data_IF_286335261917
#
_entry.id   IF_286335261917
#
_cell.length_a   1.000
_cell.length_b   1.000
_cell.length_c   1.000
_cell.angle_alpha   90.00
_cell.angle_beta   90.00
_cell.angle_gamma   90.00
#
_symmetry.space_group_name_H-M   'P 1'
#
loop_
_entity.id
_entity.type
_entity.pdbx_description
1 polymer ?
#
# COMPACT_ATOMS: atom_id res chain seq x y z
N UNK A 1 -30.78 -42.52 23.73
CA UNK A 1 -29.88 -41.61 23.00
C UNK A 1 -28.15 -41.60 23.18
N UNK A 2 -27.35 -42.67 22.14
CA UNK A 2 -26.70 -42.90 22.73
C UNK A 2 -25.14 -41.62 22.93
N UNK A 3 -23.87 -42.14 23.63
CA UNK A 3 -23.12 -40.69 24.45
C UNK A 3 -22.53 -40.68 23.18
N UNK A 4 -22.17 -41.09 22.03
CA UNK A 4 -21.73 -40.81 20.64
C UNK A 4 -22.42 -39.67 19.92
N UNK A 5 -24.06 -39.78 20.26
CA UNK A 5 -24.58 -39.03 19.02
C UNK A 5 -24.41 -37.65 20.18
N UNK A 6 -24.65 -37.61 21.07
CA UNK A 6 -24.64 -36.20 22.01
C UNK A 6 -23.36 -35.54 22.12
N UNK A 7 -22.33 -36.49 21.64
CA UNK A 7 -20.93 -35.43 21.78
C UNK A 7 -21.02 -35.31 20.46
N UNK A 8 -21.58 -36.18 19.28
CA UNK A 8 -21.18 -35.39 17.84
C UNK A 8 -22.07 -33.87 17.76
N UNK A 9 -23.24 -34.19 18.25
CA UNK A 9 -24.52 -33.01 18.67
C UNK A 9 -23.86 -31.74 19.02
N UNK A 10 -23.20 -31.55 20.13
CA UNK A 10 -22.03 -30.87 21.16
C UNK A 10 -21.11 -30.43 20.21
N UNK A 11 -20.58 -31.08 19.53
CA UNK A 11 -18.82 -31.23 18.90
C UNK A 11 -19.46 -30.01 17.40
N UNK A 12 -20.65 -30.62 16.34
CA UNK A 12 -21.14 -30.02 15.36
C UNK A 12 -21.68 -28.27 15.59
N UNK A 13 -22.49 -28.35 17.27
CA UNK A 13 -22.44 -27.00 17.62
C UNK A 13 -21.76 -26.13 18.28
N UNK A 14 -20.69 -26.39 18.97
CA UNK A 14 -18.90 -25.98 19.00
C UNK A 14 -18.56 -25.18 17.81
N UNK A 15 -18.62 -26.10 16.49
CA UNK A 15 -17.91 -25.39 15.72
C UNK A 15 -18.61 -24.69 14.89
N UNK A 16 -20.17 -24.43 14.77
CA UNK A 16 -20.65 -23.96 14.01
C UNK A 16 -20.85 -22.49 14.99
N UNK A 17 -20.71 -22.49 16.45
CA UNK A 17 -20.60 -21.55 17.21
C UNK A 17 -19.15 -20.88 17.04
N UNK A 18 -18.13 -21.41 16.88
CA UNK A 18 -17.02 -21.13 16.40
C UNK A 18 -16.83 -20.26 15.16
N UNK A 19 -17.02 -21.01 14.24
CA UNK A 19 -17.83 -20.18 12.75
C UNK A 19 -18.25 -18.67 12.64
N UNK A 20 -19.70 -19.06 13.78
CA UNK A 20 -20.35 -17.57 13.98
C UNK A 20 -19.74 -16.57 14.38
N UNK A 21 -18.49 -16.95 15.55
CA UNK A 21 -17.55 -16.17 16.50
C UNK A 21 -16.51 -15.58 15.01
N UNK A 22 -15.98 -16.13 14.56
CA UNK A 22 -14.86 -15.99 13.82
C UNK A 22 -15.52 -15.36 12.62
N UNK A 23 -16.66 -14.91 12.09
CA UNK A 23 -17.64 -14.52 11.06
C UNK A 23 -18.16 -12.99 11.12
N UNK A 24 -18.00 -12.66 12.47
CA UNK A 24 -19.11 -11.93 13.37
C UNK A 24 -18.60 -10.71 12.90
N UNK A 25 -17.09 -10.15 12.67
CA UNK A 25 -16.77 -8.79 12.28
C UNK A 25 -17.02 -8.66 10.68
N UNK A 26 -17.08 -9.29 10.07
CA UNK A 26 -17.76 -9.24 8.56
C UNK A 26 -18.44 -8.03 8.01
N UNK A 27 -20.14 -8.20 8.44
CA UNK A 27 -20.35 -6.87 8.63
C UNK A 27 -19.78 -5.38 8.96
N UNK A 28 -18.87 -5.40 9.84
CA UNK A 28 -18.41 -4.18 9.82
C UNK A 28 -17.26 -3.96 9.02
N UNK A 29 -16.68 -4.74 8.54
CA UNK A 29 -15.54 -4.73 7.61
C UNK A 29 -16.19 -4.58 6.30
N UNK A 30 -17.03 -4.71 6.37
CA UNK A 30 -18.00 -3.96 4.57
C UNK A 30 -17.76 -2.66 4.64
N UNK A 31 -17.98 -1.56 5.99
CA UNK A 31 -17.70 -0.36 5.85
C UNK A 31 -19.24 0.14 5.37
N UNK A 32 -19.17 1.46 5.35
CA UNK A 32 -20.78 2.11 5.31
C UNK A 32 -21.14 2.67 3.76
N UNK A 33 -22.32 3.65 3.72
CA UNK A 33 -22.67 3.93 2.74
C UNK A 33 -22.70 5.08 2.79
N UNK A 34 -22.49 5.70 1.41
CA UNK A 34 -22.68 7.66 1.80
C UNK A 34 -24.16 7.75 1.71
N UNK A 35 -24.51 8.71 2.38
CA UNK A 35 -25.57 9.29 2.47
C UNK A 35 -26.08 10.60 2.94
N UNK A 36 -26.63 11.98 2.97
CA UNK A 36 -26.66 12.74 2.69
C UNK A 36 -25.50 13.78 2.30
N UNK A 37 -25.15 15.05 2.86
CA UNK A 37 -23.89 15.76 2.59
C UNK A 37 -23.06 15.04 1.72
N UNK A 38 -22.40 13.90 1.89
CA UNK A 38 -21.26 13.22 1.13
C UNK A 38 -22.13 12.97 -0.48
N UNK A 39 -23.71 11.98 -0.19
CA UNK A 39 -24.13 11.96 -1.47
C UNK A 39 -23.80 12.71 -2.27
N UNK A 40 -24.26 13.98 -1.54
CA UNK A 40 -24.59 15.15 -2.49
C UNK A 40 -23.07 15.56 -3.03
N UNK A 41 -21.97 15.74 -2.27
CA UNK A 41 -21.16 15.88 -2.93
C UNK A 41 -20.76 14.75 -4.02
N UNK A 42 -20.88 13.61 -3.41
CA UNK A 42 -20.32 12.54 -4.79
C UNK A 42 -21.20 12.56 -6.09
N UNK A 43 -22.48 12.58 -5.92
CA UNK A 43 -23.52 13.59 -6.88
C UNK A 43 -23.11 14.19 -8.04
N UNK A 44 -22.10 15.44 -8.04
CA UNK A 44 -21.54 16.13 -7.76
C UNK A 44 -19.98 16.12 -8.73
N UNK A 45 -19.46 15.24 -8.41
CA UNK A 45 -18.35 14.80 -8.79
C UNK A 45 -18.16 14.83 -10.53
N UNK A 46 -17.31 15.06 -10.94
CA UNK A 46 -17.17 14.79 -12.60
C UNK A 46 -17.10 13.56 -12.61
N UNK A 47 -16.33 12.82 -11.73
CA UNK A 47 -15.84 11.33 -11.88
C UNK A 47 -17.36 9.86 -11.50
N UNK A 48 -18.12 11.24 -10.87
CA UNK A 48 -19.08 10.13 -10.63
C UNK A 48 -20.37 10.05 -11.88
N UNK A 49 -21.01 9.10 -12.44
CA UNK A 49 -22.37 9.15 -13.08
C UNK A 49 -22.97 7.56 -13.08
N UNK A 50 -24.21 7.53 -13.42
CA UNK A 50 -24.71 5.70 -13.59
C UNK A 50 -24.50 4.96 -11.98
N UNK A 51 -24.44 6.12 -10.69
CA UNK A 51 -24.46 5.50 -9.29
C UNK A 51 -22.95 4.94 -9.25
N UNK A 52 -21.92 5.47 -10.15
CA UNK A 52 -20.81 4.81 -9.54
C UNK A 52 -19.51 6.02 -9.91
N UNK A 53 -18.40 5.32 -9.22
CA UNK A 53 -16.75 6.54 -10.00
C UNK A 53 -16.22 5.82 -10.96
N UNK A 54 -16.04 6.66 -12.18
CA UNK A 54 -15.20 6.02 -13.23
C UNK A 54 -13.57 6.51 -13.11
N UNK A 55 -13.12 5.76 -14.19
CA UNK A 55 -11.65 6.30 -14.30
C UNK A 55 -11.83 7.25 -15.66
N UNK A 56 -10.78 8.53 -15.60
CA UNK A 56 -10.40 8.93 -16.09
C UNK A 56 -10.08 9.05 -17.76
N UNK A 57 -9.68 7.51 -18.12
CA UNK A 57 -9.24 6.53 -18.85
C UNK A 57 -9.83 5.49 -18.60
N UNK A 58 -10.62 4.78 -20.09
CA UNK A 58 -11.38 3.14 -19.35
C UNK A 58 -10.35 2.62 -19.11
N UNK A 59 -10.67 1.75 -17.86
CA UNK A 59 -9.86 0.57 -17.61
C UNK A 59 -10.36 -0.36 -17.26
N UNK A 60 -9.45 -1.97 -18.23
CA UNK A 60 -10.28 -3.25 -17.91
C UNK A 60 -9.87 -3.60 -16.36
N UNK A 61 -10.52 -4.14 -15.93
CA UNK A 61 -10.05 -4.91 -14.01
C UNK A 61 -10.23 -6.30 -14.66
N UNK A 62 -11.13 -7.48 -15.28
CA UNK A 62 -10.99 -8.36 -15.35
C UNK A 62 -11.99 -9.09 -16.74
N UNK A 63 -11.54 -9.63 -17.85
CA UNK A 63 -12.21 -10.13 -18.14
C UNK A 63 -13.55 -11.18 -17.80
N UNK A 64 -15.12 -10.72 -18.45
CA UNK A 64 -15.93 -12.06 -17.86
C UNK A 64 -15.73 -13.36 -18.37
N UNK A 65 -15.37 -14.12 -17.32
CA UNK A 65 -15.45 -15.60 -17.79
C UNK A 65 -13.88 -16.16 -17.62
N UNK A 66 -12.58 -15.40 -17.07
CA UNK A 66 -11.64 -15.51 -16.93
C UNK A 66 -11.50 -16.12 -15.78
N UNK A 67 -11.91 -15.68 -14.23
CA UNK A 67 -11.57 -16.54 -13.13
C UNK A 67 -11.43 -18.12 -13.19
N UNK A 68 -11.79 -18.98 -13.61
CA UNK A 68 -11.32 -20.62 -13.62
C UNK A 68 -9.86 -20.32 -13.93
N UNK A 69 -9.58 -19.51 -14.68
CA UNK A 69 -7.89 -19.46 -15.41
C UNK A 69 -7.37 -18.92 -14.74
N UNK A 70 -7.69 -17.88 -13.99
CA UNK A 70 -6.86 -16.97 -12.94
C UNK A 70 -7.11 -17.85 -11.68
N UNK A 71 -8.00 -18.77 -11.54
CA UNK A 71 -7.69 -19.22 -10.16
C UNK A 71 -6.64 -20.31 -10.12
N UNK A 72 -6.84 -20.91 -11.58
CA UNK A 72 -5.62 -22.33 -12.00
C UNK A 72 -4.62 -21.53 -11.98
N UNK A 73 -4.42 -20.27 -12.36
CA UNK A 73 -2.67 -19.71 -12.01
C UNK A 73 -2.70 -19.06 -10.88
N UNK A 74 -3.48 -18.91 -9.99
CA UNK A 74 -2.49 -18.63 -8.73
C UNK A 74 -3.08 -20.04 -7.79
N UNK A 75 -3.00 -21.17 -8.53
CA UNK A 75 -2.99 -22.45 -7.41
C UNK A 75 -1.56 -22.86 -8.81
N UNK A 76 -1.34 -22.66 -9.20
CA UNK A 76 0.47 -23.00 -10.80
C UNK A 76 1.44 -22.35 -9.23
N UNK A 77 2.57 -22.46 -9.62
CA UNK A 77 3.69 -22.20 -9.09
C UNK A 77 3.81 -21.24 -7.75
N UNK A 78 2.42 -21.65 -6.44
CA UNK A 78 2.65 -21.54 -5.39
C UNK A 78 3.98 -20.97 -4.48
N UNK A 79 4.85 -22.14 -4.95
CA UNK A 79 6.33 -22.08 -3.72
C UNK A 79 7.45 -20.72 -4.24
N UNK A 80 6.86 -20.15 -5.64
CA UNK A 80 7.43 -19.41 -5.51
C UNK A 80 7.05 -17.77 -5.18
N UNK A 81 5.75 -17.56 -4.84
CA UNK A 81 5.12 -16.83 -4.23
C UNK A 81 5.30 -16.53 -3.28
N UNK A 82 6.28 -17.20 -2.31
CA UNK A 82 6.10 -17.35 -0.86
C UNK A 82 7.82 -17.19 -1.10
N UNK A 83 8.67 -16.59 0.08
CA UNK A 83 10.17 -16.16 0.19
C UNK A 83 10.82 -17.50 0.47
N UNK A 84 11.99 -18.03 0.00
CA UNK A 84 12.09 -18.75 0.52
C UNK A 84 12.63 -19.13 2.06
N UNK A 85 13.30 -18.00 2.59
CA UNK A 85 13.72 -17.75 4.12
C UNK A 85 12.70 -16.56 4.76
N UNK A 86 13.15 -16.08 5.97
CA UNK A 86 12.57 -15.17 6.53
C UNK A 86 12.90 -13.37 5.75
N UNK A 87 12.27 -13.15 5.34
CA UNK A 87 12.02 -11.73 5.10
C UNK A 87 12.37 -10.86 6.07
N UNK A 88 14.38 -10.16 5.87
CA UNK A 88 14.55 -9.34 6.84
C UNK A 88 13.87 -8.27 7.36
N UNK A 89 13.63 -7.85 8.81
CA UNK A 89 12.78 -6.67 8.93
C UNK A 89 13.56 -5.86 9.58
N UNK A 90 13.56 -4.47 9.78
CA UNK A 90 14.57 -3.54 11.02
C UNK A 90 13.54 -2.82 11.81
N UNK A 91 13.22 -3.68 13.04
CA UNK A 91 12.63 -3.15 14.15
C UNK A 91 12.81 -1.66 15.12
N UNK A 92 13.08 -0.67 14.21
CA UNK A 92 13.49 0.44 14.85
C UNK A 92 12.20 1.47 15.52
N UNK A 93 12.30 2.13 16.79
CA UNK A 93 11.47 3.13 16.90
C UNK A 93 12.08 4.14 15.81
N UNK A 94 10.76 5.04 15.57
CA UNK A 94 10.76 6.46 14.60
C UNK A 94 11.92 7.17 15.74
N UNK A 95 12.49 7.80 14.86
CA UNK A 95 14.05 8.58 15.32
C UNK A 95 13.32 10.45 15.20
N UNK A 96 13.78 11.24 15.93
CA UNK A 96 13.30 12.22 16.21
C UNK A 96 12.77 13.23 15.22
N UNK A 97 12.19 14.02 14.38
CA UNK A 97 11.59 14.92 13.99
C UNK A 97 12.86 15.74 12.96
N UNK A 98 13.27 15.42 11.91
CA UNK A 98 13.72 16.81 11.24
C UNK A 98 13.06 17.99 10.92
N UNK A 99 13.59 18.81 11.24
CA UNK A 99 13.14 19.83 10.59
C UNK A 99 13.10 20.03 8.96
N UNK A 100 14.04 19.95 8.51
CA UNK A 100 14.52 19.63 7.05
C UNK A 100 14.40 18.04 6.64
N UNK A 101 14.10 17.91 5.05
CA UNK A 101 14.64 17.18 4.10
C UNK A 101 13.15 16.05 4.22
N UNK A 102 13.49 14.64 3.07
CA UNK A 102 12.14 13.94 3.30
C UNK A 102 12.99 12.79 3.76
N UNK A 103 12.13 12.00 4.44
CA UNK A 103 12.78 10.46 4.83
C UNK A 103 11.42 9.41 4.81
N UNK A 104 11.69 8.07 4.45
CA UNK A 104 10.49 7.23 4.55
C UNK A 104 10.76 5.85 5.36
N UNK A 105 9.73 5.80 5.95
CA UNK A 105 10.03 4.12 6.97
C UNK A 105 8.85 3.83 5.99
N UNK A 106 9.29 2.52 5.53
CA UNK A 106 8.25 1.30 4.85
C UNK A 106 8.04 0.29 6.01
N UNK A 107 7.08 -0.03 6.07
CA UNK A 107 6.02 -1.32 7.01
C UNK A 107 5.80 -2.20 6.59
N UNK A 108 5.95 -2.44 5.01
CA UNK A 108 5.41 -3.60 4.13
C UNK A 108 4.60 -2.99 3.15
N UNK A 109 3.97 -3.62 2.30
CA UNK A 109 2.71 -3.39 1.30
C UNK A 109 2.52 -2.11 0.95
N UNK A 110 1.95 -1.15 1.08
CA UNK A 110 1.64 0.16 0.75
C UNK A 110 2.02 1.19 2.01
N UNK A 111 1.78 0.34 2.79
CA UNK A 111 2.04 0.89 4.65
C UNK A 111 3.55 1.72 4.24
N UNK A 112 3.39 3.19 4.51
CA UNK A 112 4.62 3.93 4.44
C UNK A 112 4.42 5.19 5.32
N UNK A 113 5.71 5.37 6.29
CA UNK A 113 5.02 6.78 7.30
C UNK A 113 6.60 7.55 6.14
N UNK A 114 6.06 8.65 5.63
CA UNK A 114 7.11 9.87 5.28
C UNK A 114 7.16 10.82 6.36
N UNK A 115 8.17 11.37 6.48
CA UNK A 115 8.54 12.03 7.12
C UNK A 115 9.20 13.60 6.32
N UNK A 116 8.10 14.63 5.73
CA UNK A 116 8.68 15.89 5.52
C UNK A 116 8.48 16.88 6.05
N UNK A 117 9.65 17.86 5.83
CA UNK A 117 9.90 18.82 7.05
C UNK A 117 8.87 18.90 8.02
N UNK A 118 9.28 18.00 8.72
CA UNK A 118 8.97 17.86 10.53
C UNK A 118 7.99 17.50 10.35
N UNK A 119 6.65 16.83 9.56
CA UNK A 119 5.87 16.25 9.95
C UNK A 119 5.78 15.16 9.30
N UNK A 120 5.04 14.18 10.07
CA UNK A 120 4.86 12.72 9.31
C UNK A 120 3.42 12.22 8.84
N UNK A 121 3.52 11.80 7.80
CA UNK A 121 2.56 11.22 7.04
C UNK A 121 1.81 9.82 6.82
N UNK A 122 1.15 9.52 7.33
CA UNK A 122 1.08 7.62 7.16
C UNK A 122 0.15 7.44 6.14
N UNK A 123 1.00 6.99 4.81
CA UNK A 123 -0.16 6.71 3.64
C UNK A 123 -0.24 4.67 3.97
N UNK A 124 -1.64 4.16 3.70
CA UNK A 124 -2.23 3.16 3.42
C UNK A 124 -2.23 2.43 4.97
N UNK A 125 -2.61 2.53 6.03
CA UNK A 125 -1.81 2.16 7.05
C UNK A 125 -2.67 0.55 7.47
N UNK A 126 -1.72 -0.58 7.39
CA UNK A 126 -2.53 -1.80 7.42
C UNK A 126 -1.74 -2.54 8.71
N UNK A 127 -2.19 -3.02 9.70
CA UNK A 127 -1.39 -3.49 10.86
C UNK A 127 -1.86 -5.40 10.65
N UNK A 128 -2.88 -5.30 10.07
CA UNK A 128 -3.56 -6.54 9.90
C UNK A 128 -2.96 -8.06 9.37
N UNK A 129 -3.08 -9.09 10.04
CA UNK A 129 -2.37 -10.35 9.50
C UNK A 129 -2.59 -10.89 7.71
N UNK A 130 -3.80 -10.24 8.11
CA UNK A 130 -4.72 -10.54 6.64
C UNK A 130 -5.45 -9.69 6.33
N UNK A 131 -5.43 -9.30 4.59
CA UNK A 131 -6.44 -8.25 4.11
C UNK A 131 -7.54 -8.81 3.31
N UNK A 132 -8.63 -8.82 3.51
CA UNK A 132 -9.77 -9.85 3.80
C UNK A 132 -11.37 -9.43 5.06
N UNK A 133 -12.67 -9.38 3.99
CA UNK A 133 -13.10 -9.20 5.40
C UNK A 133 -13.61 -10.44 6.40
N UNK A 134 -12.74 -11.76 6.54
CA UNK A 134 -12.45 -12.57 7.45
C UNK A 134 -11.00 -12.65 7.53
N UNK A 135 -10.91 -13.02 8.91
CA UNK A 135 -9.86 -12.86 9.87
C UNK A 135 -9.25 -14.96 9.29
N UNK A 136 -10.51 -15.34 8.93
CA UNK A 136 -10.06 -16.46 8.26
C UNK A 136 -9.21 -16.88 6.75
N UNK A 137 -9.80 -16.70 6.13
CA UNK A 137 -10.02 -16.64 4.57
C UNK A 137 -9.00 -15.32 3.55
N UNK A 138 -8.06 -15.62 3.15
CA UNK A 138 -7.71 -14.07 2.59
C UNK A 138 -6.46 -14.19 2.31
N UNK A 139 -5.82 -13.24 1.44
CA UNK A 139 -4.35 -13.37 1.55
C UNK A 139 -3.62 -12.37 3.07
N UNK A 140 -2.60 -13.39 3.30
CA UNK A 140 -2.00 -13.48 4.64
C UNK A 140 -0.55 -12.58 4.14
N UNK A 141 0.12 -11.96 5.30
CA UNK A 141 1.36 -11.76 5.28
C UNK A 141 2.30 -12.31 4.96
N UNK A 142 3.40 -12.10 4.23
CA UNK A 142 4.70 -12.71 3.90
C UNK A 142 5.41 -12.55 4.96
N UNK A 143 5.29 -11.70 5.98
CA UNK A 143 6.61 -11.00 7.35
C UNK A 143 5.68 -10.76 8.10
N UNK A 144 6.10 -11.01 9.29
CA UNK A 144 5.70 -10.03 10.80
C UNK A 144 5.69 -8.35 10.07
N UNK A 145 4.74 -7.75 10.95
CA UNK A 145 4.94 -6.40 10.93
C UNK A 145 6.33 -6.19 11.70
N UNK A 146 7.36 -5.20 11.07
CA UNK A 146 8.46 -4.42 11.78
C UNK A 146 8.30 -3.95 13.07
N UNK A 147 7.03 -3.25 13.73
CA UNK A 147 6.97 -2.49 14.46
C UNK A 147 5.35 -3.01 15.14
N UNK A 148 5.01 -3.00 16.35
CA UNK A 148 3.46 -3.03 16.47
C UNK A 148 3.06 -1.58 16.32
N UNK A 149 1.62 -1.00 16.00
CA UNK A 149 1.18 0.02 16.09
C UNK A 149 1.36 0.94 17.28
N UNK A 150 1.14 0.12 18.35
CA UNK A 150 1.95 0.88 19.33
C UNK A 150 2.85 1.71 19.74
N UNK A 151 3.81 1.25 18.94
CA UNK A 151 5.30 2.34 18.81
C UNK A 151 5.29 3.04 17.62
N UNK A 152 4.10 3.03 16.53
CA UNK A 152 4.10 4.17 15.95
C UNK A 152 4.39 5.88 16.18
N UNK A 153 5.29 6.53 15.54
CA UNK A 153 5.13 7.85 16.39
C UNK A 153 3.49 8.54 16.27
N UNK A 154 4.01 9.72 16.97
CA UNK A 154 2.84 10.92 16.85
C UNK A 154 2.71 11.52 14.96
N UNK A 155 1.85 10.77 14.37
CA UNK A 155 1.65 11.12 13.27
C UNK A 155 0.55 12.80 12.67
N UNK A 156 0.87 13.40 11.61
CA UNK A 156 0.19 14.54 11.99
C UNK A 156 -0.71 14.68 10.63
N UNK A 157 -1.09 13.36 9.93
CA UNK A 157 -1.90 12.89 8.82
C UNK A 157 -2.04 11.69 8.97
N UNK A 158 -3.17 11.02 8.31
CA UNK A 158 -3.28 9.54 7.42
C UNK A 158 -3.93 9.36 6.23
N UNK A 159 -3.39 9.51 5.68
CA UNK A 159 -3.83 9.50 3.55
C UNK A 159 -3.96 8.00 3.64
N UNK A 160 -5.09 7.94 3.03
CA UNK A 160 -5.69 6.75 1.97
C UNK A 160 -6.11 7.14 0.69
N UNK A 161 -5.49 5.89 -0.29
CA UNK A 161 -5.58 5.94 -1.50
C UNK A 161 -7.14 5.54 -2.21
N UNK A 162 -7.24 4.39 -1.34
CA UNK A 162 -8.93 4.28 -1.77
C UNK A 162 -9.06 2.67 -0.74
N UNK A 163 -10.83 2.29 -0.90
CA UNK A 163 -11.17 1.14 0.24
C UNK A 163 -11.26 -0.12 -0.02
N UNK A 164 -9.80 -0.43 -0.70
CA UNK A 164 -9.45 -2.07 -0.89
C UNK A 164 -9.24 -2.53 0.77
N UNK A 165 -8.99 -3.66 0.88
CA UNK A 165 -9.10 -4.34 2.69
C UNK A 165 -7.12 -4.28 2.94
N UNK A 166 -6.61 -4.19 1.81
CA UNK A 166 -4.66 -3.93 1.56
C UNK A 166 -4.35 -2.87 1.53
N UNK A 167 -5.62 -1.42 1.84
CA UNK A 167 -4.91 0.02 1.79
C UNK A 167 -6.22 0.94 2.79
N UNK A 168 -7.11 0.11 2.97
CA UNK A 168 -8.15 0.53 4.52
C UNK A 168 -8.44 0.08 4.94
N UNK A 169 -7.83 -0.91 6.10
CA UNK A 169 -7.54 -1.98 6.95
C UNK A 169 -8.54 -1.38 8.50
N UNK A 170 -9.41 -1.95 8.70
CA UNK A 170 -10.31 -1.30 9.53
C UNK A 170 -10.20 -1.34 11.06
N UNK A 171 -9.17 -2.46 11.46
CA UNK A 171 -8.27 -2.65 12.58
C UNK A 171 -7.56 -1.76 12.92
N UNK A 172 -6.63 -1.47 12.13
CA UNK A 172 -5.69 -0.53 11.88
C UNK A 172 -6.21 1.08 12.22
N UNK A 173 -7.39 1.28 11.06
CA UNK A 173 -7.97 2.28 11.67
C UNK A 173 -8.76 2.93 12.70
N UNK A 174 -9.59 1.51 13.67
CA UNK A 174 -9.75 1.91 15.17
C UNK A 174 -8.98 2.71 15.75
N UNK A 175 -7.79 1.69 15.87
CA UNK A 175 -6.61 1.49 16.69
C UNK A 175 -5.80 2.78 16.39
N UNK A 176 -5.98 3.53 15.19
CA UNK A 176 -4.85 5.02 14.81
C UNK A 176 -6.46 6.10 15.38
N UNK A 177 -7.48 5.91 15.22
CA UNK A 177 -8.70 6.28 16.11
C UNK A 177 -8.67 6.61 17.62
N UNK A 178 -8.27 6.06 18.29
CA UNK A 178 -7.98 5.71 19.56
C UNK A 178 -6.72 5.93 20.45
N UNK A 179 -5.92 6.23 19.53
CA UNK A 179 -4.42 6.05 19.79
C UNK A 179 -3.43 7.65 19.14
N UNK A 180 -4.02 7.86 18.07
CA UNK A 180 -4.15 9.87 17.49
C UNK A 180 -4.98 10.00 17.55
N UNK A 181 -4.20 11.81 17.07
CA UNK A 181 -5.16 12.93 17.23
C UNK A 181 -5.19 13.18 15.59
N UNK A 182 -4.57 12.57 14.62
CA UNK A 182 -4.53 12.98 12.93
C UNK A 182 -5.46 12.67 12.62
N UNK A 183 -6.00 13.96 11.38
CA UNK A 183 -7.41 13.57 10.54
C UNK A 183 -7.20 12.65 9.18
N UNK A 184 -7.35 11.81 8.99
CA UNK A 184 -7.90 10.97 7.53
C UNK A 184 -8.26 11.55 6.76
N UNK A 185 -6.81 11.83 5.05
CA UNK A 185 -7.22 12.39 4.52
C UNK A 185 -7.47 11.14 2.95
N UNK A 186 -9.27 11.42 2.41
CA UNK A 186 -9.29 10.25 1.71
C UNK A 186 -10.26 10.73 0.55
N UNK A 187 -9.83 9.67 -0.46
CA UNK A 187 -11.28 10.25 -1.93
C UNK A 187 -12.87 10.04 -1.23
N UNK A 188 -13.58 10.86 -1.84
CA UNK A 188 -14.96 11.03 -1.79
C UNK A 188 -15.60 9.45 -1.26
N UNK A 189 -16.23 9.48 -0.98
CA UNK A 189 -17.40 8.11 -0.62
C UNK A 189 -16.71 7.26 0.78
N UNK A 190 -15.02 7.29 0.86
CA UNK A 190 -14.95 6.49 1.94
C UNK A 190 -15.32 7.01 3.52
N UNK A 191 -15.24 8.53 3.34
CA UNK A 191 -15.73 9.16 4.90
C UNK A 191 -16.99 8.34 5.20
N UNK A 192 -17.95 7.73 4.73
CA UNK A 192 -19.05 6.95 4.96
C UNK A 192 -18.39 5.48 6.03
N UNK A 193 -17.13 4.71 5.70
CA UNK A 193 -16.61 3.89 6.11
C UNK A 193 -15.76 4.05 7.01
N UNK A 194 -15.62 4.99 7.19
CA UNK A 194 -14.84 5.82 8.21
C UNK A 194 -15.56 5.95 9.52
N UNK A 195 -17.08 7.01 8.68
CA UNK A 195 -18.16 7.46 10.05
C UNK A 195 -18.66 6.16 10.93
N UNK A 196 -19.01 5.06 9.48
CA UNK A 196 -19.30 3.33 10.34
C UNK A 196 -18.69 2.87 11.64
N UNK A 197 -17.17 3.52 11.40
CA UNK A 197 -15.81 3.03 12.37
C UNK A 197 -16.08 3.91 13.36
N UNK A 198 -16.72 5.22 13.49
CA UNK A 198 -16.90 6.03 14.83
C UNK A 198 -15.57 6.38 14.69
N UNK A 199 -14.79 6.84 13.53
CA UNK A 199 -13.82 8.35 13.04
C UNK A 199 -14.56 9.40 13.47
N UNK A 200 -14.52 10.17 14.37
CA UNK A 200 -14.49 11.26 14.59
C UNK A 200 -15.19 12.59 13.13
N UNK A 201 -16.26 12.53 12.83
CA UNK A 201 -16.19 13.49 11.64
C UNK A 201 -15.84 14.85 11.34
N UNK A 202 -15.00 15.15 12.21
CA UNK A 202 -13.97 16.51 11.96
C UNK A 202 -12.87 15.82 11.84
N UNK A 203 -12.26 15.04 11.97
CA UNK A 203 -11.17 14.05 11.41
C UNK A 203 -11.23 13.62 10.57
N UNK A 204 -12.21 13.75 9.54
CA UNK A 204 -12.30 13.17 8.03
C UNK A 204 -12.82 14.26 6.95
N UNK A 205 -11.38 14.15 6.27
CA UNK A 205 -11.08 15.45 5.00
C UNK A 205 -11.69 14.37 3.70
N UNK A 206 -12.65 14.72 3.44
CA UNK A 206 -13.12 13.89 1.90
C UNK A 206 -12.81 14.61 0.56
N UNK A 207 -11.95 14.50 -0.41
CA UNK A 207 -11.66 15.11 -1.69
C UNK A 207 -11.75 14.19 -2.36
N UNK A 208 -12.20 15.15 -3.47
CA UNK A 208 -12.62 14.74 -5.62
C UNK A 208 -11.24 15.05 -5.73
N UNK A 209 -11.41 14.03 -7.06
CA UNK A 209 -9.65 14.62 -7.80
C UNK A 209 -9.52 16.09 -7.87
N UNK A 210 -8.28 16.40 -7.97
CA UNK A 210 -8.14 17.76 -8.14
C UNK A 210 -8.47 18.67 -6.90
N UNK A 211 -9.16 18.44 -5.65
CA UNK A 211 -9.54 19.05 -4.68
C UNK A 211 -7.76 18.98 -3.74
N UNK A 212 -8.06 20.09 -3.18
CA UNK A 212 -6.81 20.27 -1.97
C UNK A 212 -7.35 20.43 -0.57
N UNK A 213 -6.10 20.13 0.50
CA UNK A 213 -6.90 20.59 2.29
C UNK A 213 -5.30 20.96 2.84
N UNK A 214 -4.97 21.68 3.38
CA UNK A 214 -4.16 21.87 4.12
C UNK A 214 -4.42 21.49 5.37
N UNK A 215 -3.02 20.47 6.10
CA UNK A 215 -2.99 19.97 7.14
C UNK A 215 -1.62 20.27 7.84
N UNK A 216 -1.27 21.05 9.18
CA UNK A 216 -0.02 21.28 9.71
C UNK A 216 0.70 21.88 9.03
N UNK A 217 0.49 22.77 7.91
CA UNK A 217 1.17 23.46 6.58
C UNK A 217 1.76 22.42 5.90
N UNK A 218 1.43 21.30 5.70
CA UNK A 218 1.25 20.81 4.60
C UNK A 218 -0.05 20.84 3.27
N UNK A 219 -0.11 21.17 2.13
CA UNK A 219 -0.70 20.65 1.14
C UNK A 219 -1.12 19.53 0.76
N UNK A 220 -2.18 18.69 0.92
CA UNK A 220 -2.73 17.43 0.40
C UNK A 220 -3.40 17.95 -1.09
N UNK A 221 -3.38 17.63 -2.15
CA UNK A 221 -4.11 17.01 -3.24
C UNK A 221 -4.29 15.98 -3.62
N UNK A 222 -5.60 15.73 -3.90
CA UNK A 222 -5.99 14.45 -4.27
C UNK A 222 -6.00 14.09 -6.10
N UNK A 223 -5.10 13.58 -6.14
CA UNK A 223 -4.71 13.28 -8.06
C UNK A 223 -5.85 12.06 -8.71
N UNK A 224 -5.81 12.28 -9.62
CA UNK A 224 -6.08 10.85 -10.51
C UNK A 224 -5.26 9.75 -10.33
N UNK A 225 -6.12 8.51 -10.48
CA UNK A 225 -5.53 7.12 -10.36
C UNK A 225 -6.24 6.31 -11.31
N UNK A 226 -5.39 5.47 -12.10
CA UNK A 226 -6.02 4.90 -12.65
C UNK A 226 -6.35 3.46 -11.92
N UNK A 227 -7.57 3.15 -11.32
CA UNK A 227 -7.86 2.11 -10.22
C UNK A 227 -9.63 1.45 -10.30
N UNK A 228 -9.85 1.05 -9.24
CA UNK A 228 -11.26 0.60 -8.98
C UNK A 228 -11.65 0.96 -7.54
N UNK A 229 -12.46 0.60 -7.10
CA UNK A 229 -13.18 0.25 -5.56
C UNK A 229 -13.92 -0.56 -5.41
N UNK A 230 -13.97 -1.20 -4.22
CA UNK A 230 -15.17 -1.88 -3.57
C UNK A 230 -14.81 -2.77 -2.57
N UNK A 231 -15.82 -2.48 -1.06
CA UNK A 231 -15.44 -3.96 -0.19
C UNK A 231 -16.52 -4.77 -0.44
N UNK A 232 -17.57 -4.70 -1.40
CA UNK A 232 -18.43 -5.74 -0.97
C UNK A 232 -18.88 -5.84 -2.48
N UNK A 233 -20.28 -6.81 -2.90
CA UNK A 233 -20.42 -7.03 -4.00
C UNK A 233 -20.42 -5.76 -5.21
N UNK A 234 -20.55 -4.81 -4.79
CA UNK A 234 -20.86 -3.70 -5.27
C UNK A 234 -19.50 -2.84 -5.32
N UNK A 235 -19.09 -2.63 -6.55
CA UNK A 235 -17.94 -1.91 -6.62
C UNK A 235 -17.98 -0.17 -7.27
N UNK A 236 -16.82 0.33 -7.11
CA UNK A 236 -16.89 2.02 -7.56
C UNK A 236 -17.72 2.92 -6.48
N UNK A 237 -18.22 2.57 -5.66
CA UNK A 237 -18.78 3.35 -4.58
C UNK A 237 -18.74 4.01 -3.64
N UNK A 238 -17.13 3.92 -3.73
CA UNK A 238 -16.18 5.08 -3.11
C UNK A 238 -15.51 5.68 -4.53
N UNK A 239 -14.92 7.05 -4.10
CA UNK A 239 -13.41 7.04 -5.01
C UNK A 239 -12.17 6.59 -4.42
N UNK A 240 -11.21 6.55 -5.62
CA UNK A 240 -9.68 6.03 -5.19
C UNK A 240 -8.70 7.26 -6.15
N UNK A 241 -7.70 7.55 -5.58
CA UNK A 241 -6.80 8.66 -6.42
C UNK A 241 -5.20 8.09 -5.79
N UNK A 242 -4.69 9.03 -6.51
CA UNK A 242 -3.19 9.34 -5.97
C UNK A 242 -3.07 10.41 -5.16
N UNK A 243 -1.78 10.64 -4.28
CA UNK A 243 -1.92 12.12 -3.87
C UNK A 243 -0.25 12.74 -3.69
N UNK A 244 -0.58 14.23 -3.93
CA UNK A 244 0.50 14.90 -3.53
C UNK A 244 0.84 15.39 -2.72
N UNK A 245 1.66 15.40 -1.89
CA UNK A 245 1.91 16.12 -0.40
C UNK A 245 3.34 17.05 -0.26
N UNK A 246 2.50 18.45 -0.54
CA UNK A 246 3.44 19.85 -0.90
C UNK A 246 3.78 20.19 0.40
N UNK A 247 4.95 20.28 0.93
CA UNK A 247 5.53 21.51 2.00
C UNK A 247 6.29 22.47 0.92
N UNK A 248 6.66 23.78 2.06
CA UNK A 248 7.26 24.96 1.45
C UNK A 248 8.18 24.37 1.01
N UNK A 249 9.50 23.42 0.56
CA UNK A 249 10.15 23.56 -0.41
C UNK A 249 10.54 21.98 -1.02
N UNK A 250 9.84 21.09 -0.22
CA UNK A 250 9.75 19.64 -0.54
C UNK A 250 8.51 18.68 -1.25
N UNK A 251 8.80 17.90 -1.91
CA UNK A 251 7.18 17.04 -2.35
C UNK A 251 6.92 15.71 -2.69
N UNK A 252 5.98 15.22 -2.45
CA UNK A 252 5.86 13.57 -2.45
C UNK A 252 4.92 13.07 -2.89
N UNK A 253 5.07 12.43 -3.70
CA UNK A 253 4.22 11.49 -4.49
C UNK A 253 3.86 10.38 -3.70
N UNK A 254 2.48 10.08 -3.96
CA UNK A 254 1.86 8.88 -3.76
C UNK A 254 1.05 7.92 -4.71
N UNK A 255 1.23 6.91 -5.14
CA UNK A 255 0.73 6.56 -6.64
C UNK A 255 -1.01 5.84 -6.46
N UNK A 256 -0.94 5.35 -4.85
CA UNK A 256 -1.95 4.29 -4.48
C UNK A 256 -1.42 3.10 -5.33
N UNK A 257 -2.52 2.34 -5.93
CA UNK A 257 -2.45 1.33 -6.24
C UNK A 257 -2.22 0.98 -7.65
N UNK A 258 -2.44 2.21 -8.70
CA UNK A 258 -3.19 2.83 -10.00
C UNK A 258 -2.19 1.85 -10.82
N UNK A 259 -2.42 1.55 -11.85
CA UNK A 259 -2.20 1.35 -13.11
C UNK A 259 -1.50 2.86 -14.09
N UNK A 260 -1.30 2.68 -15.06
CA UNK A 260 -0.33 3.91 -16.27
C UNK A 260 -1.35 4.27 -16.72
N UNK A 261 -0.78 5.46 -17.08
CA UNK A 261 -2.01 6.19 -17.65
C UNK A 261 -1.04 7.65 -17.62
N UNK A 262 -1.71 8.33 -19.09
CA UNK A 262 -1.35 9.86 -19.21
C UNK A 262 -1.31 10.56 -18.71
N UNK A 263 -2.21 10.92 -17.29
CA UNK A 263 -2.70 11.72 -16.37
C UNK A 263 -0.97 11.96 -15.58
N UNK A 264 -0.25 10.80 -15.73
CA UNK A 264 1.16 11.23 -14.93
C UNK A 264 1.80 12.43 -15.47
N UNK A 265 2.07 12.56 -16.30
CA UNK A 265 2.53 13.70 -17.36
C UNK A 265 1.66 15.01 -16.37
N UNK A 266 0.78 15.19 -16.43
CA UNK A 266 -0.25 15.89 -16.41
C UNK A 266 0.60 16.01 -14.61
N UNK A 267 0.07 15.48 -14.24
CA UNK A 267 0.29 16.07 -12.58
C UNK A 267 1.50 16.05 -12.28
N UNK A 268 3.10 15.66 -13.20
CA UNK A 268 4.28 16.30 -13.19
C UNK A 268 4.08 17.36 -13.54
N UNK A 269 3.88 17.82 -14.17
CA UNK A 269 3.40 19.08 -14.97
C UNK A 269 3.12 20.29 -13.92
N UNK A 270 1.74 19.81 -13.19
CA UNK A 270 1.11 21.09 -12.15
C UNK A 270 2.17 21.07 -11.27
N UNK A 271 2.31 19.97 -10.52
CA UNK A 271 2.90 19.55 -9.17
C UNK A 271 4.00 19.30 -9.03
N UNK A 272 4.57 18.76 -9.67
CA UNK A 272 6.56 18.49 -10.15
C UNK A 272 7.22 19.27 -10.05
N UNK A 273 8.66 19.05 -9.75
CA UNK A 273 8.92 17.81 -9.70
C UNK A 273 8.67 16.81 -8.36
N UNK A 274 8.72 16.18 -7.84
CA UNK A 274 8.81 15.45 -6.70
C UNK A 274 9.85 14.78 -5.82
N UNK A 275 10.67 15.27 -4.81
CA UNK A 275 11.84 14.42 -4.26
C UNK A 275 11.62 13.04 -3.92
N UNK A 276 10.24 12.82 -3.55
CA UNK A 276 10.20 11.13 -3.37
C UNK A 276 8.87 10.69 -4.39
N UNK A 277 8.62 9.79 -4.74
CA UNK A 277 7.59 8.98 -5.53
C UNK A 277 7.37 7.39 -4.57
N UNK A 278 6.48 7.22 -4.17
CA UNK A 278 5.88 5.78 -3.37
C UNK A 278 5.05 5.32 -4.90
N UNK A 279 5.67 4.10 -5.49
CA UNK A 279 5.36 3.39 -6.43
C UNK A 279 4.66 2.41 -6.69
N UNK A 280 3.35 1.85 -6.88
CA UNK A 280 3.23 0.32 -6.39
C UNK A 280 4.13 -0.42 -7.39
N UNK A 281 4.65 -1.61 -7.52
CA UNK A 281 5.34 -2.62 -8.44
C UNK A 281 4.79 -3.88 -8.32
N UNK A 282 4.31 -4.25 -7.77
CA UNK A 282 3.37 -5.67 -7.53
C UNK A 282 2.02 -5.79 -7.40
N UNK A 283 1.31 -6.96 -7.71
CA UNK A 283 0.31 -7.24 -8.09
C UNK A 283 -0.52 -7.35 -9.07
N UNK A 284 0.40 -6.86 -10.36
CA UNK A 284 0.25 -7.00 -11.86
C UNK A 284 0.13 -7.79 -12.45
N UNK A 285 -0.70 -7.95 -13.38
CA UNK A 285 -1.09 -9.49 -14.49
C UNK A 285 -1.36 -9.27 -15.48
N UNK A 286 -0.96 -10.07 -16.36
CA UNK A 286 -2.31 -10.03 -17.66
C UNK A 286 -3.50 -9.93 -18.05
N UNK A 287 -3.78 -10.44 -17.18
CA UNK A 287 -5.45 -10.86 -16.20
C UNK A 287 -6.49 -9.22 -16.61
N UNK A 288 -5.34 -8.22 -15.85
CA UNK A 288 -5.71 -6.98 -15.29
C UNK A 288 -4.99 -5.51 -15.51
N UNK A 289 -4.70 -5.56 -16.83
CA UNK A 289 -3.71 -5.05 -17.67
C UNK A 289 -3.61 -3.68 -17.25
N UNK A 290 -4.73 -2.98 -16.63
CA UNK A 290 -5.04 -1.44 -16.59
C UNK A 290 -5.11 -0.73 -15.02
N UNK A 291 -5.19 -2.00 -14.11
CA UNK A 291 -5.05 -1.50 -12.98
C UNK A 291 -4.03 -1.32 -12.14
N UNK A 292 -3.25 -2.10 -11.80
CA UNK A 292 -2.01 -2.16 -11.24
C UNK A 292 -0.52 -2.10 -12.52
N UNK A 293 0.25 -0.97 -12.31
CA UNK A 293 1.15 -0.97 -12.53
C UNK A 293 2.07 -2.62 -12.71
N UNK A 294 2.97 -2.68 -13.84
CA UNK A 294 4.19 -3.36 -13.99
C UNK A 294 5.14 -2.63 -13.19
N UNK A 295 6.45 -3.23 -12.82
CA UNK A 295 7.58 -2.93 -12.46
C UNK A 295 8.03 -1.23 -13.95
N UNK A 296 7.79 -1.58 -15.06
CA UNK A 296 8.55 -1.04 -15.71
C UNK A 296 7.65 0.34 -16.10
N UNK A 297 6.22 0.36 -15.89
CA UNK A 297 5.16 0.89 -16.36
C UNK A 297 6.02 2.23 -14.74
N UNK A 298 5.88 1.49 -13.41
CA UNK A 298 6.79 2.53 -12.53
C UNK A 298 7.06 3.36 -12.68
N UNK A 299 8.57 2.96 -13.26
CA UNK A 299 9.59 3.46 -13.61
C UNK A 299 8.88 4.60 -14.44
N UNK A 300 8.14 4.53 -15.56
CA UNK A 300 7.59 5.27 -16.45
C UNK A 300 6.90 6.20 -16.21
N UNK A 301 6.22 5.93 -15.29
CA UNK A 301 4.89 6.89 -14.25
C UNK A 301 5.77 7.75 -13.30
N UNK A 302 7.13 7.41 -12.76
CA UNK A 302 7.89 7.80 -11.67
C UNK A 302 8.66 8.74 -12.50
N UNK A 303 9.31 8.71 -13.52
CA UNK A 303 9.47 9.63 -14.90
C UNK A 303 8.81 10.87 -15.16
N UNK A 304 7.51 10.58 -15.68
CA UNK A 304 6.48 11.68 -16.48
C UNK A 304 6.19 12.27 -15.03
N UNK A 305 6.42 12.19 -13.70
CA UNK A 305 5.46 12.79 -12.53
C UNK A 305 7.42 13.76 -12.70
N UNK A 306 8.43 13.92 -12.91
CA UNK A 306 9.04 14.21 -12.88
C UNK A 306 9.68 14.31 -11.20
N UNK A 307 9.74 12.71 -10.97
CA UNK A 307 10.65 12.12 -9.54
C UNK A 307 12.13 12.49 -9.76
N UNK A 308 12.38 12.21 -8.21
CA UNK A 308 13.54 12.23 -8.37
C UNK A 308 14.16 11.12 -7.70
N UNK A 309 13.77 10.36 -6.47
CA UNK A 309 13.86 9.31 -5.68
C UNK A 309 12.84 8.60 -6.01
N UNK A 310 12.73 6.89 -5.88
CA UNK A 310 11.96 6.14 -6.51
C UNK A 310 11.62 5.01 -5.54
N UNK A 311 10.87 5.21 -4.64
CA UNK A 311 10.71 4.04 -3.49
C UNK A 311 9.56 3.23 -4.18
N UNK A 312 9.84 1.87 -4.26
CA UNK A 312 8.68 0.75 -4.40
C UNK A 312 7.82 0.30 -3.12
N UNK A 313 6.65 0.63 -3.50
CA UNK A 313 5.72 -0.18 -2.43
C UNK A 313 5.15 -1.39 -2.98
N UNK A 314 4.11 -2.18 -2.31
CA UNK A 314 2.92 -2.53 -2.72
C UNK A 314 3.12 -4.36 -3.52
N UNK A 315 4.62 -4.50 -2.58
CA UNK A 315 5.33 -6.13 -2.90
C UNK A 315 6.13 -6.62 -1.42
N UNK A 316 6.41 -7.93 -2.10
CA UNK A 316 6.88 -8.65 -0.43
C UNK A 316 5.83 -8.24 1.17
N UNK A 317 4.93 -8.50 0.37
CA UNK A 317 4.17 -8.44 1.78
C UNK A 317 2.71 -9.33 1.34
N UNK A 318 2.28 -9.00 0.85
CA UNK A 318 0.46 -9.89 0.48
C UNK A 318 0.97 -10.63 -1.15
N UNK A 319 0.50 -11.87 -1.35
CA UNK A 319 0.68 -12.48 -2.73
C UNK A 319 -0.90 -12.03 -2.93
N UNK A 320 -1.17 -11.25 -3.77
CA UNK A 320 -2.17 -11.43 -4.62
C UNK A 320 -2.06 -10.86 -5.87
N UNK A 321 -1.52 -11.45 -6.79
CA UNK A 321 -1.41 -11.89 -8.21
C UNK A 321 -0.38 -12.94 -8.60
N UNK A 322 -0.16 -13.36 -9.74
CA UNK A 322 0.35 -14.59 -10.21
C UNK A 322 1.66 -14.42 -10.41
N UNK A 323 2.21 -13.74 -10.19
CA UNK A 323 3.95 -13.45 -10.20
C UNK A 323 4.76 -13.79 -8.77
N UNK A 324 6.22 -14.17 -9.00
CA UNK A 324 7.00 -14.44 -8.13
C UNK A 324 7.13 -13.96 -6.68
N UNK A 325 7.66 -13.92 -5.14
CA UNK A 325 7.31 -12.87 -4.64
C UNK A 325 8.45 -11.79 -4.64
N UNK A 326 9.58 -11.90 -5.17
CA UNK A 326 10.84 -10.77 -5.42
C UNK A 326 10.51 -10.53 -6.97
N UNK A 327 10.06 -11.38 -7.61
CA UNK A 327 9.75 -10.56 -9.20
C UNK A 327 9.95 -9.19 -9.78
N UNK A 328 9.02 -8.00 -8.98
CA UNK A 328 8.64 -6.85 -9.07
C UNK A 328 10.01 -6.32 -8.99
N UNK A 329 10.76 -6.56 -7.69
CA UNK A 329 11.71 -5.41 -7.31
C UNK A 329 13.30 -6.06 -8.48
N UNK A 330 13.33 -7.28 -8.43
CA UNK A 330 13.99 -7.59 -9.59
C UNK A 330 13.89 -7.34 -10.84
N UNK A 331 12.74 -7.18 -11.50
CA UNK A 331 12.27 -6.02 -12.52
C UNK A 331 12.59 -4.60 -13.01
N UNK A 332 12.23 -4.03 -11.97
CA UNK A 332 12.06 -2.95 -11.47
C UNK A 332 14.04 -2.47 -11.51
N UNK A 333 14.99 -3.18 -10.57
CA UNK A 333 15.80 -2.86 -10.34
C UNK A 333 16.44 -2.81 -11.98
N UNK A 334 16.00 -3.89 -12.69
CA UNK A 334 16.86 -3.71 -14.53
C UNK A 334 16.18 -2.14 -15.03
N UNK A 335 15.21 -1.93 -15.01
CA UNK A 335 14.64 -0.76 -15.26
C UNK A 335 15.28 0.27 -14.86
N UNK A 336 15.33 0.47 -13.66
CA UNK A 336 15.97 1.55 -13.41
C UNK A 336 17.30 1.53 -13.61
N UNK A 337 18.27 0.89 -13.35
CA UNK A 337 19.10 0.61 -14.33
C UNK A 337 19.23 0.98 -15.56
N UNK A 338 18.24 0.17 -16.51
CA UNK A 338 18.33 0.77 -17.60
C UNK A 338 18.15 2.46 -18.17
N UNK A 339 17.04 2.91 -16.89
CA UNK A 339 16.83 4.31 -17.19
C UNK A 339 17.66 5.54 -16.42
N UNK A 340 18.55 5.11 -15.53
CA UNK A 340 18.85 6.01 -14.65
C UNK A 340 18.23 6.05 -13.50
N UNK A 341 17.35 5.78 -13.05
CA UNK A 341 16.53 5.95 -12.17
C UNK A 341 17.12 6.05 -10.39
N UNK A 342 16.88 6.86 -10.30
CA UNK A 342 17.66 6.89 -8.43
C UNK A 342 16.69 6.00 -7.95
N UNK A 343 16.92 4.76 -7.41
CA UNK A 343 16.30 4.04 -6.68
C UNK A 343 16.55 3.52 -5.46
N UNK A 344 15.37 3.80 -4.31
CA UNK A 344 15.79 3.38 -3.31
C UNK A 344 15.01 1.78 -3.07
N UNK A 345 15.58 0.50 -2.15
CA UNK A 345 14.61 -0.16 -1.83
C UNK A 345 14.81 -0.54 -0.27
N UNK A 346 14.30 -0.14 1.01
CA UNK A 346 14.84 -0.71 2.18
C UNK A 346 14.05 -1.95 2.37
N UNK A 347 14.52 -2.23 3.44
CA UNK A 347 14.45 -3.66 4.41
C UNK A 347 12.63 -2.90 4.62
N UNK A 348 11.38 -4.01 5.29
CA UNK A 348 10.49 -3.61 6.19
C UNK A 348 11.15 -3.30 7.52
N UNK A 349 10.83 -1.62 7.63
CA UNK A 349 11.03 -1.15 9.13
C UNK A 349 12.26 -0.18 8.75
N UNK A 350 12.95 -0.23 7.79
CA UNK A 350 14.44 0.33 7.48
C UNK A 350 13.78 1.79 7.45
N UNK A 351 14.84 2.81 7.71
CA UNK A 351 14.56 4.16 7.10
C UNK A 351 15.41 4.68 5.92
N UNK A 352 14.66 5.50 4.95
CA UNK A 352 15.54 6.16 4.06
C UNK A 352 15.38 7.06 4.29
N UNK A 353 16.53 8.38 3.41
CA UNK A 353 16.61 9.65 4.05
C UNK A 353 16.95 9.85 2.25
N UNK A 354 16.21 10.74 1.47
CA UNK A 354 16.12 11.42 0.20
C UNK A 354 17.64 11.72 -0.05
N UNK A 355 17.84 12.85 0.63
CA UNK A 355 19.26 13.53 0.34
C UNK A 355 20.26 12.71 0.29
N UNK A 356 20.27 11.95 1.38
CA UNK A 356 21.47 10.57 1.79
C UNK A 356 21.11 9.43 1.03
N UNK A 357 20.38 8.82 -0.02
CA UNK A 357 19.60 7.71 -0.26
C UNK A 357 20.54 6.87 -1.04
N UNK A 358 20.91 5.10 -0.16
CA UNK A 358 22.35 4.76 -0.65
C UNK A 358 21.55 3.83 -1.74
N UNK A 359 21.99 2.90 -2.31
CA UNK A 359 22.18 2.50 -2.97
C UNK A 359 21.39 1.42 -2.38
N UNK A 360 20.15 0.09 -3.23
CA UNK A 360 19.92 -1.01 -2.27
C UNK A 360 20.64 -2.16 -1.92
N UNK A 361 20.53 -2.31 -0.98
CA UNK A 361 21.61 -4.13 -0.79
C UNK A 361 20.08 -4.93 -1.53
N UNK A 362 20.88 -5.74 -2.20
CA UNK A 362 19.42 -6.70 -2.59
C UNK A 362 19.28 -7.66 -2.05
N UNK A 363 18.56 -7.23 -0.87
CA UNK A 363 17.76 -8.24 0.40
C UNK A 363 17.01 -9.10 0.07
N UNK A 364 16.17 -8.78 -1.28
CA UNK A 364 15.19 -10.14 -1.56
C UNK A 364 16.26 -11.20 -2.40
N UNK A 365 17.32 -11.29 -2.42
CA UNK A 365 17.98 -12.37 -3.32
C UNK A 365 18.01 -13.25 -1.99
N UNK A 366 17.52 -13.84 -1.96
CA UNK A 366 17.61 -15.34 -0.87
C UNK A 366 19.07 -16.27 -1.38
N UNK A 367 20.08 -17.15 -0.81
CA UNK A 367 20.95 -17.50 -0.74
C UNK A 367 22.19 -16.91 -2.07
N UNK A 368 22.13 -15.93 -2.50
CA UNK A 368 23.31 -15.25 -3.35
C UNK A 368 24.27 -15.14 -2.12
N UNK A 369 25.24 -14.74 -2.24
CA UNK A 369 26.55 -14.52 -1.05
C UNK A 369 26.46 -12.61 -1.42
N UNK A 370 26.80 -12.20 -0.58
CA UNK A 370 26.50 -10.42 -0.57
C UNK A 370 27.76 -10.16 -1.36
N UNK A 371 27.76 -9.52 -2.46
CA UNK A 371 28.57 -9.48 -3.64
C UNK A 371 29.36 -7.98 -2.27
N UNK A 372 30.15 -8.78 -2.26
CA UNK A 372 30.85 -7.47 -1.33
C UNK A 372 31.95 -8.10 0.08
N UNK A 373 32.76 -9.04 -0.86
CA UNK A 373 33.64 -9.83 0.71
C UNK A 373 34.75 -10.78 -0.13
N UNK A 374 35.39 -10.21 -1.50
CA UNK A 374 36.55 -11.13 -1.75
C UNK A 374 37.74 -10.20 -0.79
N UNK A 375 37.85 -10.74 0.36
CA UNK A 375 39.30 -10.12 1.01
C UNK A 375 40.29 -10.60 -0.31
N UNK A 376 41.46 -10.12 -0.57
CA UNK A 376 42.34 -10.45 -1.21
C UNK A 376 43.21 -10.69 0.12
N UNK A 377 43.66 -11.71 0.22
CA UNK A 377 44.10 -12.16 1.26
C UNK A 377 45.56 -12.24 0.11
N UNK A 378 46.72 -11.19 0.24
CA UNK A 378 47.63 -11.19 0.15
C UNK A 378 48.84 -11.75 0.47
N UNK A 379 49.25 -12.41 -0.63
CA UNK A 379 50.70 -13.28 0.28
C UNK A 379 51.95 -12.75 0.75
N UNK A 380 51.64 -13.16 1.94
CA UNK A 380 53.21 -13.02 2.73
C UNK A 380 54.07 -14.78 2.61
N UNK A 381 55.23 -14.43 1.53
CA UNK A 381 56.28 -15.32 1.70
C UNK A 381 57.14 -14.42 2.12
N UNK A 382 57.60 -13.71 2.80
CA UNK A 382 59.39 -13.77 3.06
C UNK A 382 59.43 -14.55 3.94
N UNK A 383 60.60 -15.48 3.81
CA UNK A 383 61.89 -15.54 3.64
C UNK A 383 62.59 -14.65 5.45
N UNK A 384 63.28 -15.70 6.02
CA UNK A 384 64.06 -15.80 7.14
C UNK A 384 64.68 -16.81 7.21
N UNK A 385 66.72 -16.62 6.47
CA UNK A 385 67.04 -17.38 6.72
C UNK A 385 68.53 -16.08 6.51
#
# INVERSE_FOLDING_TARGET
>A
MGMKAVRRLAAGGAALAAAGWALRDVPAELGGTASGERLERMLRSPQYRDGTFHNSVPASLVEPGSAPGIAAQMMRDRASRQPAGEIPLVARPATPRSAEGVSAIWYGHATTLVEIEGHRVLFDPVWSDRVSPSQLVGPRRLHPLPVPLTMLPEVDAVVISHDHYDHLDRATILALTAGQSAPFLVPLGIGAHLERWQVPADRIIELDWDEDAVVGGLRFTATAARHFSGRTLRRNDTLWGSWVVAGQRRKVFYAGDSGYFDGYVRIGAAHGPFDLTLMPIGAYSANWPDIHMNPEEAVAAHLDLGGNVMLPVHWATFNLAPHAWSEPVQRLGREAEATGTRLVVPRPGDRIDVDDAAKPDAWWEFGKPAAGALRVLGSEADAAT
#
